data_IF_863137850978
#
_entry.id   IF_863137850978
#
_cell.length_a   1.000
_cell.length_b   1.000
_cell.length_c   1.000
_cell.angle_alpha   90.00
_cell.angle_beta   90.00
_cell.angle_gamma   90.00
#
_symmetry.space_group_name_H-M   'P 1'
#
loop_
_entity.id
_entity.type
_entity.pdbx_description
1 polymer ?
#
# COMPACT_ATOMS: atom_id res chain seq x y z
N UNK A 1 -13.55 -21.51 6.23
CA UNK A 1 -13.69 -20.84 7.91
C UNK A 1 -12.98 -21.25 8.93
N UNK A 2 -12.35 -20.60 9.74
CA UNK A 2 -11.83 -20.63 10.55
C UNK A 2 -12.93 -21.27 11.64
N UNK A 3 -12.38 -22.52 12.30
CA UNK A 3 -12.82 -23.85 13.06
C UNK A 3 -12.69 -23.02 14.93
N UNK A 4 -13.56 -22.53 15.42
CA UNK A 4 -13.24 -22.20 17.06
C UNK A 4 -12.12 -21.23 17.12
N UNK A 5 -12.15 -20.35 16.08
CA UNK A 5 -11.68 -18.97 16.13
C UNK A 5 -12.20 -17.70 17.35
N UNK A 6 -11.38 -17.63 18.48
CA UNK A 6 -11.57 -16.87 19.24
C UNK A 6 -11.21 -15.36 18.96
N UNK A 7 -11.54 -14.50 18.43
CA UNK A 7 -10.83 -12.92 18.12
C UNK A 7 -10.16 -12.87 18.71
N UNK A 8 -8.74 -12.19 18.77
CA UNK A 8 -7.95 -11.66 20.56
C UNK A 8 -8.11 -10.28 20.90
N UNK A 9 -7.75 -9.81 21.79
CA UNK A 9 -8.57 -8.43 21.78
C UNK A 9 -6.67 -7.75 21.54
N UNK A 10 -7.09 -6.32 21.35
CA UNK A 10 -6.41 -5.42 20.84
C UNK A 10 -5.20 -5.33 21.17
N UNK A 11 -5.44 -5.07 22.58
CA UNK A 11 -4.24 -4.98 23.98
C UNK A 11 -3.04 -6.08 23.62
N UNK A 12 -3.89 -7.24 23.57
CA UNK A 12 -2.48 -8.47 23.60
C UNK A 12 -2.02 -8.50 21.82
N UNK A 13 -2.22 -7.95 20.81
CA UNK A 13 -1.89 -8.88 19.74
C UNK A 13 -0.16 -8.38 19.73
N UNK A 14 0.65 -8.22 19.81
CA UNK A 14 2.21 -8.71 19.10
C UNK A 14 2.44 -7.99 17.57
N UNK A 15 3.20 -7.94 17.95
CA UNK A 15 3.56 -7.23 16.34
C UNK A 15 4.06 -8.02 15.96
N UNK A 16 3.76 -8.17 14.17
CA UNK A 16 4.56 -9.31 13.66
C UNK A 16 5.96 -8.90 13.15
N UNK A 17 6.64 -10.09 13.11
CA UNK A 17 8.35 -9.69 13.23
C UNK A 17 8.20 -9.87 11.19
N UNK A 18 9.04 -8.62 11.20
CA UNK A 18 9.45 -8.39 9.83
C UNK A 18 8.84 -7.29 9.29
N UNK A 19 7.43 -6.85 9.95
CA UNK A 19 6.57 -5.92 9.46
C UNK A 19 6.12 -4.39 10.14
N UNK A 20 6.67 -3.36 9.54
CA UNK A 20 6.88 -2.23 10.24
C UNK A 20 5.60 -1.14 9.64
N UNK A 21 4.70 -0.33 10.81
CA UNK A 21 4.35 0.32 10.16
C UNK A 21 4.61 2.21 10.28
N UNK A 22 4.35 3.04 9.32
CA UNK A 22 4.69 4.30 9.94
C UNK A 22 3.04 4.74 8.94
N UNK A 23 2.92 5.80 9.67
CA UNK A 23 1.63 6.92 9.46
C UNK A 23 2.49 8.08 9.22
N UNK A 24 1.68 9.19 8.38
CA UNK A 24 1.69 10.84 8.25
C UNK A 24 0.52 11.53 8.08
N UNK A 25 0.24 13.03 8.20
CA UNK A 25 -0.10 13.92 7.63
C UNK A 25 0.02 14.93 6.75
N UNK A 26 -0.14 14.26 5.80
CA UNK A 26 0.56 14.68 4.07
C UNK A 26 -0.42 15.96 3.59
N UNK A 27 -1.97 15.84 4.66
CA UNK A 27 -3.01 16.54 4.05
C UNK A 27 -3.11 16.79 2.70
N UNK A 28 -3.53 15.02 2.09
CA UNK A 28 -4.07 14.96 0.83
C UNK A 28 -5.73 15.99 0.69
N UNK A 29 -6.24 15.89 1.75
CA UNK A 29 -7.87 16.23 1.51
C UNK A 29 -8.34 17.55 2.69
N UNK A 30 -7.93 16.52 3.66
CA UNK A 30 -8.22 17.23 5.08
C UNK A 30 -7.26 17.79 5.66
N UNK A 31 -6.96 19.20 6.79
CA UNK A 31 -6.02 19.01 7.68
C UNK A 31 -5.89 18.36 9.00
N UNK A 32 -5.15 18.00 9.77
CA UNK A 32 -5.14 17.50 11.15
C UNK A 32 -5.95 15.99 11.27
N UNK A 33 -5.19 15.04 10.11
CA UNK A 33 -5.42 13.82 10.03
C UNK A 33 -4.42 12.72 9.24
N UNK A 34 -3.95 12.18 10.13
CA UNK A 34 -3.46 10.61 9.15
C UNK A 34 -3.99 10.25 8.39
N UNK A 35 -3.38 10.32 7.17
CA UNK A 35 -3.83 10.36 5.87
C UNK A 35 -3.24 9.76 4.78
N UNK A 36 -1.67 9.14 5.44
CA UNK A 36 -0.72 8.46 4.30
C UNK A 36 -0.26 7.16 5.47
N UNK A 37 -0.15 6.07 5.09
CA UNK A 37 0.36 4.56 5.35
C UNK A 37 1.05 4.27 4.92
N UNK A 38 2.45 3.93 5.29
CA UNK A 38 3.79 2.81 4.72
C UNK A 38 3.64 1.69 5.76
N UNK A 39 3.43 0.17 4.60
CA UNK A 39 3.81 -0.56 5.67
C UNK A 39 5.41 -1.00 4.66
N UNK A 40 6.37 -1.05 5.66
CA UNK A 40 7.17 -1.80 5.07
C UNK A 40 7.42 -3.55 5.43
N UNK A 41 7.89 -4.46 4.59
CA UNK A 41 8.12 -5.63 4.93
C UNK A 41 9.64 -6.36 5.11
N UNK A 42 9.72 -6.96 5.52
CA UNK A 42 11.08 -7.69 5.39
C UNK A 42 11.49 -8.46 4.31
N UNK A 43 12.77 -8.62 3.90
CA UNK A 43 13.20 -9.15 2.57
C UNK A 43 12.58 -10.33 2.60
N UNK A 44 12.36 -10.90 1.09
CA UNK A 44 11.97 -12.14 0.79
C UNK A 44 10.73 -12.71 1.61
N UNK A 45 9.57 -11.27 1.76
CA UNK A 45 8.72 -11.78 2.05
C UNK A 45 7.76 -11.87 0.62
N UNK A 46 6.87 -12.89 1.02
CA UNK A 46 5.62 -13.03 0.32
C UNK A 46 4.39 -11.83 0.18
N UNK A 47 4.13 -11.80 -0.93
CA UNK A 47 2.84 -10.57 -1.08
C UNK A 47 2.05 -11.46 -2.16
N UNK A 48 0.70 -11.40 -1.90
CA UNK A 48 -0.26 -11.54 -2.80
C UNK A 48 -1.26 -10.61 -2.54
N UNK A 49 -2.16 -10.63 -3.92
CA UNK A 49 -3.32 -9.27 -3.78
C UNK A 49 -4.12 -9.61 -4.50
N UNK A 50 -5.61 -9.53 -4.11
CA UNK A 50 -6.55 -9.45 -4.97
C UNK A 50 -7.25 -8.08 -5.08
N UNK A 51 -7.54 -8.14 -6.58
CA UNK A 51 -8.17 -6.40 -6.90
C UNK A 51 -9.68 -6.41 -7.51
N UNK A 52 -9.75 -5.22 -7.72
CA UNK A 52 -11.37 -5.09 -8.05
C UNK A 52 -11.13 -5.54 -9.13
N UNK A 53 -12.61 -5.90 -10.15
CA UNK A 53 -13.23 -6.48 -11.36
C UNK A 53 -13.45 -5.57 -11.71
N UNK A 54 -14.32 -4.42 -11.54
CA UNK A 54 -14.19 -2.80 -12.33
C UNK A 54 -13.73 -3.13 -12.97
N UNK A 55 -14.44 -2.45 -14.34
CA UNK A 55 -13.85 -1.74 -15.43
C UNK A 55 -13.14 -0.63 -15.18
N UNK A 56 -13.53 0.32 -14.54
CA UNK A 56 -13.60 1.54 -13.81
C UNK A 56 -12.31 1.58 -12.76
N UNK A 57 -11.15 0.66 -13.05
CA UNK A 57 -10.59 0.59 -11.78
C UNK A 57 -9.48 2.16 -11.35
N UNK A 58 -9.20 2.27 -10.28
CA UNK A 58 -8.08 3.47 -10.16
C UNK A 58 -7.09 3.24 -10.59
N UNK A 59 -6.37 4.30 -10.99
CA UNK A 59 -4.77 3.80 -11.60
C UNK A 59 -3.72 3.51 -10.78
N UNK A 60 -3.95 3.63 -9.39
CA UNK A 60 -3.14 2.59 -7.97
C UNK A 60 -3.71 1.26 -8.28
N UNK A 61 -4.45 0.56 -9.04
CA UNK A 61 -5.00 -0.77 -8.56
C UNK A 61 -4.43 -1.41 -10.19
N UNK A 62 -3.82 -0.46 -11.51
CA UNK A 62 -3.16 -0.80 -12.06
C UNK A 62 -1.73 -0.59 -11.69
N UNK A 63 -1.41 -0.07 -11.24
CA UNK A 63 0.34 0.29 -10.77
C UNK A 63 0.41 -0.97 -9.69
N UNK A 64 -0.53 -1.50 -8.54
CA UNK A 64 -0.20 -2.45 -7.55
C UNK A 64 -0.18 -4.08 -8.91
N UNK A 65 -1.01 -4.29 -9.68
CA UNK A 65 -0.90 -5.27 -10.42
C UNK A 65 0.28 -5.57 -11.31
N UNK A 66 0.95 -4.42 -12.15
CA UNK A 66 2.00 -4.07 -12.51
C UNK A 66 3.16 -5.06 -11.50
N UNK A 67 3.07 -3.92 -10.57
CA UNK A 67 4.20 -4.18 -9.57
C UNK A 67 4.31 -6.06 -8.89
N UNK A 68 3.19 -6.00 -8.57
CA UNK A 68 3.04 -7.72 -8.01
C UNK A 68 3.29 -8.88 -9.21
N UNK A 69 3.31 -8.40 -10.72
CA UNK A 69 3.33 -9.56 -11.73
C UNK A 69 5.10 -9.65 -12.09
N UNK A 70 5.94 -8.83 -11.50
CA UNK A 70 7.43 -8.63 -12.29
C UNK A 70 7.93 -9.66 -11.40
N UNK A 71 7.57 -9.94 -10.33
CA UNK A 71 8.24 -10.99 -8.96
C UNK A 71 9.15 -10.83 -8.63
N UNK A 72 9.31 -9.12 -8.70
CA UNK A 72 10.90 -8.48 -7.86
C UNK A 72 10.85 -9.22 -6.12
N UNK A 73 9.42 -9.26 -5.44
CA UNK A 73 9.29 -8.76 -4.30
C UNK A 73 8.61 -7.96 -3.55
N UNK A 74 7.54 -7.52 -2.55
CA UNK A 74 7.22 -6.46 -2.34
C UNK A 74 7.62 -6.17 -1.30
N UNK A 75 8.54 -5.01 -1.43
CA UNK A 75 9.02 -4.69 0.33
C UNK A 75 8.51 -3.08 0.48
N UNK A 76 7.25 -2.63 0.57
CA UNK A 76 6.60 -1.74 0.89
C UNK A 76 4.79 -1.88 0.25
N UNK A 77 4.14 -0.88 0.77
CA UNK A 77 2.41 -0.86 0.62
C UNK A 77 3.02 1.03 1.32
N UNK A 78 2.10 1.93 -0.33
CA UNK A 78 2.04 3.07 0.42
C UNK A 78 0.22 3.40 0.37
N UNK A 79 -0.39 3.97 1.02
CA UNK A 79 -1.86 3.74 0.70
C UNK A 79 -1.88 5.36 1.76
N UNK A 80 -2.88 5.92 0.63
CA UNK A 80 -3.25 7.78 1.03
C UNK A 80 -4.68 7.05 1.35
N UNK A 81 -5.63 8.18 1.93
CA UNK A 81 -7.01 8.77 1.82
C UNK A 81 -7.32 10.04 1.57
N UNK A 82 -8.50 10.39 1.37
CA UNK A 82 -8.84 11.48 0.71
C UNK A 82 -9.10 11.66 -0.57
N UNK A 83 -8.37 10.93 -1.58
CA UNK A 83 -8.29 11.30 -2.53
C UNK A 83 -7.98 9.65 -3.28
N UNK A 84 -8.71 9.05 -4.15
CA UNK A 84 -8.98 7.62 -4.56
C UNK A 84 -7.66 7.54 -6.10
N UNK A 85 -7.36 8.32 -6.32
CA UNK A 85 -7.12 8.82 -7.79
C UNK A 85 -7.63 7.80 -8.97
N UNK A 86 -8.94 8.04 -8.93
CA UNK A 86 -9.54 7.05 -9.67
C UNK A 86 -10.59 8.23 -11.06
N UNK A 87 -10.77 7.63 -11.75
CA UNK A 87 -11.23 8.73 -13.10
C UNK A 87 -10.37 9.65 -13.66
N UNK A 88 -8.76 9.34 -13.41
CA UNK A 88 -7.83 10.56 -13.22
C UNK A 88 -6.97 10.66 -15.02
N UNK A 89 -7.27 9.09 -15.85
CA UNK A 89 -6.42 8.81 -16.69
C UNK A 89 -5.17 8.78 -16.81
N UNK A 90 -4.07 9.34 -17.72
CA UNK A 90 -2.35 8.71 -17.65
C UNK A 90 -1.75 9.54 -16.14
N UNK A 91 -2.48 10.85 -16.49
CA UNK A 91 -1.58 11.86 -15.06
C UNK A 91 -1.91 11.11 -13.97
N UNK A 92 -3.05 10.47 -13.68
CA UNK A 92 -3.26 9.44 -12.36
C UNK A 92 -2.38 8.30 -12.64
N UNK A 93 -1.90 7.61 -13.58
CA UNK A 93 -0.99 6.68 -13.42
C UNK A 93 0.14 7.10 -12.83
N UNK A 94 0.84 8.12 -13.50
CA UNK A 94 1.97 8.85 -13.66
C UNK A 94 2.33 9.24 -11.88
N UNK A 95 1.19 9.70 -11.30
CA UNK A 95 1.33 10.48 -10.01
C UNK A 95 1.20 8.91 -8.95
N UNK A 96 0.60 7.65 -9.45
CA UNK A 96 0.76 6.78 -8.54
C UNK A 96 2.16 6.16 -8.91
N UNK A 97 3.03 5.85 -9.69
CA UNK A 97 4.50 5.85 -10.31
C UNK A 97 5.05 6.62 -9.51
N UNK A 98 5.10 7.64 -9.65
CA UNK A 98 5.99 8.94 -9.05
C UNK A 98 5.41 8.50 -7.40
N UNK A 99 4.62 8.63 -6.88
CA UNK A 99 4.64 8.02 -5.54
C UNK A 99 5.26 6.83 -4.82
N UNK A 100 5.08 5.92 -5.86
CA UNK A 100 6.06 4.49 -5.54
C UNK A 100 7.80 4.93 -5.30
N UNK A 101 7.54 5.80 -6.82
CA UNK A 101 9.05 5.81 -7.04
C UNK A 101 9.79 6.98 -5.48
N UNK A 102 8.96 7.73 -5.30
CA UNK A 102 9.44 8.74 -3.89
C UNK A 102 9.46 8.32 -2.53
N UNK A 103 8.76 7.03 -2.27
CA UNK A 103 8.83 5.84 -1.38
C UNK A 103 9.58 4.58 -1.75
N UNK A 104 10.36 4.88 -2.86
CA UNK A 104 11.46 3.99 -2.53
C UNK A 104 12.67 4.17 -2.69
N UNK A 105 13.21 5.68 -3.03
CA UNK A 105 13.91 6.38 -2.67
C UNK A 105 14.12 6.86 -0.93
N UNK A 106 13.01 7.08 -0.10
CA UNK A 106 13.56 7.37 1.07
C UNK A 106 13.54 6.04 1.82
N UNK A 107 13.03 4.92 1.34
CA UNK A 107 13.30 3.71 1.73
C UNK A 107 14.59 3.16 1.62
N UNK A 108 15.31 3.71 0.45
CA UNK A 108 16.57 3.28 0.45
C UNK A 108 16.36 1.19 -0.71
N UNK A 109 14.80 1.41 -1.28
CA UNK A 109 15.07 0.49 -2.24
C UNK A 109 14.71 0.70 -3.38
N UNK A 110 14.61 -0.31 -4.35
CA UNK A 110 14.25 -0.48 -5.69
C UNK A 110 12.64 -0.12 -5.64
N UNK A 111 12.36 0.93 -6.94
CA UNK A 111 10.95 0.54 -6.85
C UNK A 111 10.71 -0.17 -8.39
N UNK A 112 9.59 -1.07 -8.00
CA UNK A 112 8.96 -2.28 -8.98
C UNK A 112 8.51 -1.41 -10.35
#
# INVERSE_FOLDING_TARGET
MPVQLSAPKAESLLPVKGVQLGYAEAHVRKPNRKDVLVITLAKDSAVAGVFTQNRFCAAPVTVCKSHLSQAHGIRALLVNTGCANAGTGEDGLLRAQQSCEALSQQLNIQAN
#
